data_IF_983803374681
#
_entry.id   IF_983803374681
#
_cell.length_a   1.000
_cell.length_b   1.000
_cell.length_c   1.000
_cell.angle_alpha   90.00
_cell.angle_beta   90.00
_cell.angle_gamma   90.00
#
_symmetry.space_group_name_H-M   'P 1'
#
loop_
_entity.id
_entity.type
_entity.pdbx_description
1 polymer ?
#
# COMPACT_ATOMS: atom_id res chain seq x y z
N UNK A 1 23.51 33.21 2.10
CA UNK A 1 24.13 31.80 2.64
C UNK A 1 22.58 31.29 1.21
N UNK A 2 22.64 30.02 0.80
CA UNK A 2 21.87 30.29 -0.36
C UNK A 2 20.82 28.65 0.19
N UNK A 3 19.48 29.22 -0.40
CA UNK A 3 18.57 28.63 0.48
C UNK A 3 18.43 27.14 -0.40
N UNK A 4 18.13 26.06 -0.16
CA UNK A 4 18.04 24.56 -0.76
C UNK A 4 16.63 24.15 -0.56
N UNK A 5 15.75 23.85 -1.22
CA UNK A 5 14.19 23.43 -1.12
C UNK A 5 14.22 22.00 -2.00
N UNK A 6 12.96 21.61 -1.49
CA UNK A 6 12.62 19.70 -1.90
C UNK A 6 11.27 20.27 -2.77
N UNK A 7 11.15 19.62 -4.02
CA UNK A 7 10.20 19.72 -4.78
C UNK A 7 9.24 19.06 -4.24
N UNK A 8 8.01 19.56 -4.05
CA UNK A 8 6.70 19.22 -3.38
C UNK A 8 5.88 18.00 -4.25
N UNK A 9 6.61 17.74 -5.54
CA UNK A 9 5.83 16.73 -6.39
C UNK A 9 6.46 15.48 -7.15
N UNK A 10 7.66 15.62 -7.33
CA UNK A 10 9.05 14.74 -7.24
C UNK A 10 9.70 14.46 -6.03
N UNK A 11 9.65 15.05 -5.06
CA UNK A 11 10.24 15.03 -3.62
C UNK A 11 11.91 15.35 -3.62
N UNK A 12 12.32 15.77 -4.53
CA UNK A 12 14.22 15.66 -5.35
C UNK A 12 14.44 17.27 -4.92
N UNK A 13 15.95 17.10 -4.94
CA UNK A 13 16.45 18.82 -4.23
C UNK A 13 16.35 19.24 -5.09
N UNK A 14 15.87 20.97 -5.43
CA UNK A 14 15.81 21.93 -6.53
C UNK A 14 17.16 22.37 -6.67
N UNK A 15 17.88 22.66 -7.54
CA UNK A 15 19.26 23.31 -7.46
C UNK A 15 18.59 25.03 -7.16
N UNK A 16 19.46 25.63 -6.90
CA UNK A 16 19.26 26.83 -6.58
C UNK A 16 19.73 27.90 -7.68
N UNK A 17 18.14 28.75 -7.83
CA UNK A 17 18.04 29.51 -8.65
C UNK A 17 17.23 28.71 -9.94
N UNK A 18 16.87 27.61 -9.73
CA UNK A 18 16.17 27.08 -10.39
C UNK A 18 14.50 26.60 -9.88
N UNK A 19 13.65 26.00 -10.62
CA UNK A 19 12.03 26.24 -10.21
C UNK A 19 11.37 26.90 -10.08
N UNK A 20 10.27 26.38 -9.86
CA UNK A 20 9.44 27.52 -9.39
C UNK A 20 8.15 27.14 -8.06
N UNK A 21 7.45 28.39 -7.59
CA UNK A 21 6.82 28.73 -6.86
C UNK A 21 5.64 29.16 -7.26
N UNK A 22 4.54 27.72 -6.91
CA UNK A 22 2.90 27.94 -7.13
C UNK A 22 2.50 28.40 -6.08
N UNK A 23 1.59 29.75 -5.86
CA UNK A 23 0.42 29.53 -4.60
C UNK A 23 -0.44 29.45 -5.07
N UNK A 24 -1.49 28.30 -4.37
CA UNK A 24 -2.46 27.98 -4.55
C UNK A 24 -3.52 29.33 -4.44
N UNK A 25 -4.61 29.55 -4.31
CA UNK A 25 -5.91 30.09 -3.71
C UNK A 25 -6.20 30.43 -2.45
N UNK A 26 -5.93 28.91 -1.87
CA UNK A 26 -6.01 28.83 -0.44
C UNK A 26 -4.48 29.20 0.52
N UNK A 27 -3.62 29.54 -0.10
CA UNK A 27 -2.65 30.08 0.34
C UNK A 27 -1.71 29.47 0.23
N UNK A 28 -1.54 27.90 -0.18
CA UNK A 28 -0.99 26.91 0.00
C UNK A 28 0.82 27.18 -1.14
N UNK A 29 1.73 27.07 -0.36
CA UNK A 29 3.31 27.07 -1.76
C UNK A 29 3.23 25.63 -1.81
N UNK A 30 3.48 25.23 -2.88
CA UNK A 30 4.07 24.33 -4.25
C UNK A 30 5.46 24.80 -4.43
N UNK A 31 6.59 24.08 -4.43
CA UNK A 31 7.40 23.95 -5.17
C UNK A 31 7.62 23.14 -6.15
N UNK A 32 8.06 23.43 -7.43
CA UNK A 32 8.37 22.83 -8.85
C UNK A 32 9.97 22.58 -9.01
N UNK A 33 10.85 21.13 -9.12
CA UNK A 33 12.14 21.46 -10.16
C UNK A 33 11.67 22.16 -11.12
N UNK A 34 10.78 21.97 -11.99
CA UNK A 34 10.72 22.15 -13.62
C UNK A 34 9.30 22.31 -13.91
N UNK A 35 9.09 22.15 -15.21
CA UNK A 35 7.64 22.31 -15.97
C UNK A 35 7.40 20.54 -16.13
N UNK A 36 7.77 19.88 -15.77
CA UNK A 36 7.35 18.65 -16.17
C UNK A 36 6.48 18.38 -14.92
N UNK A 37 7.33 18.56 -13.25
CA UNK A 37 6.45 18.14 -12.18
C UNK A 37 5.23 19.11 -12.23
N UNK A 38 4.65 20.65 -12.47
CA UNK A 38 4.17 21.50 -12.84
C UNK A 38 2.83 20.90 -13.33
N UNK A 39 3.22 20.94 -15.27
CA UNK A 39 2.33 20.11 -15.85
C UNK A 39 1.92 19.06 -15.25
N UNK A 40 2.53 17.94 -14.97
CA UNK A 40 1.99 16.82 -14.53
C UNK A 40 0.81 17.09 -13.06
N UNK A 41 1.27 17.54 -12.19
CA UNK A 41 0.05 18.37 -10.79
C UNK A 41 -0.78 19.10 -11.78
N UNK A 42 -0.78 19.76 -13.05
CA UNK A 42 -2.11 20.34 -13.57
C UNK A 42 -2.59 19.57 -14.37
N UNK A 43 -2.03 18.10 -14.81
CA UNK A 43 -3.00 17.26 -15.21
C UNK A 43 -3.78 16.35 -14.09
N UNK A 44 -3.82 16.47 -12.92
CA UNK A 44 -3.92 15.84 -12.03
C UNK A 44 -3.62 14.47 -11.51
N UNK A 45 -2.42 14.36 -12.33
CA UNK A 45 -1.56 12.46 -11.93
C UNK A 45 -1.57 13.29 -10.57
N UNK A 46 -1.32 11.92 -9.65
CA UNK A 46 -0.46 11.58 -8.92
C UNK A 46 0.65 11.17 -8.57
N UNK A 47 1.65 12.08 -8.19
CA UNK A 47 3.34 11.38 -8.13
C UNK A 47 3.84 9.83 -7.98
N UNK A 48 2.61 9.57 -7.10
CA UNK A 48 2.83 7.87 -6.57
C UNK A 48 2.88 6.94 -7.66
N UNK A 49 2.08 7.32 -8.44
CA UNK A 49 1.26 6.13 -9.82
C UNK A 49 2.18 6.33 -10.56
N UNK A 50 3.24 7.37 -10.53
CA UNK A 50 4.07 7.58 -11.79
C UNK A 50 5.52 7.26 -11.76
N UNK A 51 5.83 5.88 -12.20
CA UNK A 51 7.07 5.23 -12.53
C UNK A 51 8.69 5.85 -12.47
N UNK A 52 8.44 6.89 -13.22
CA UNK A 52 9.41 8.20 -13.32
C UNK A 52 9.79 8.39 -12.06
N UNK A 53 9.04 8.90 -11.11
CA UNK A 53 8.94 9.40 -9.92
C UNK A 53 10.04 8.14 -9.02
N UNK A 54 10.86 8.23 -8.72
CA UNK A 54 11.81 7.03 -7.71
C UNK A 54 11.36 7.06 -6.49
N UNK A 55 10.27 6.77 -6.14
CA UNK A 55 9.85 6.88 -4.78
C UNK A 55 10.03 5.25 -5.13
N UNK A 56 11.29 4.76 -4.31
CA UNK A 56 12.01 3.36 -4.05
C UNK A 56 10.42 3.16 -2.90
N UNK A 57 9.48 2.25 -3.20
CA UNK A 57 8.77 1.57 -1.96
C UNK A 57 9.97 1.30 -0.60
N UNK A 58 10.08 1.89 -0.10
CA UNK A 58 10.49 1.34 1.59
C UNK A 58 9.23 0.30 1.98
N UNK A 59 9.99 -1.06 1.44
CA UNK A 59 9.14 -2.86 1.65
C UNK A 59 9.33 -2.59 2.97
N UNK A 60 7.70 -2.22 3.48
CA UNK A 60 8.01 -2.16 5.13
C UNK A 60 7.72 -3.71 5.41
N UNK A 61 9.02 -4.67 6.03
CA UNK A 61 8.83 -5.88 7.18
C UNK A 61 7.99 -5.40 7.74
N UNK A 62 6.78 -6.51 7.83
CA UNK A 62 6.47 -6.60 8.78
C UNK A 62 6.79 -7.70 9.59
N UNK A 63 8.04 -7.45 10.18
CA UNK A 63 7.95 -8.16 12.19
C UNK A 63 7.32 -8.73 12.29
N UNK A 64 6.11 -9.71 12.33
CA UNK A 64 5.47 -10.07 13.51
C UNK A 64 6.71 -10.75 14.89
N UNK A 65 6.48 -10.25 15.74
CA UNK A 65 7.11 -11.04 16.86
C UNK A 65 6.21 -12.21 17.33
N UNK A 66 6.43 -13.84 17.04
CA UNK A 66 5.75 -14.31 17.63
C UNK A 66 6.52 -14.78 18.71
N UNK A 67 6.31 -14.28 20.00
CA UNK A 67 5.77 -15.33 21.18
C UNK A 67 5.26 -16.60 21.22
N UNK A 68 5.92 -17.19 20.91
CA UNK A 68 5.42 -18.91 21.06
C UNK A 68 5.87 -19.69 22.76
N UNK A 69 5.64 -18.69 23.81
CA UNK A 69 5.64 -19.81 25.15
C UNK A 69 4.11 -20.83 24.73
N UNK A 70 4.18 -22.05 24.87
CA UNK A 70 2.95 -23.09 25.16
C UNK A 70 3.82 -24.17 25.40
N UNK A 71 4.51 -24.59 26.11
CA UNK A 71 4.63 -26.19 26.46
C UNK A 71 3.58 -26.48 27.10
N UNK A 72 2.66 -28.25 26.79
CA UNK A 72 1.81 -28.87 27.27
C UNK A 72 1.98 -30.34 26.23
N UNK A 73 2.84 -31.08 27.02
CA UNK A 73 2.36 -32.35 26.21
C UNK A 73 1.21 -32.86 27.40
N UNK A 74 0.17 -33.24 26.26
CA UNK A 74 -1.09 -34.34 27.12
C UNK A 74 -1.37 -35.42 25.98
N UNK A 75 -1.06 -36.29 26.43
CA UNK A 75 -1.60 -37.76 25.87
C UNK A 75 -2.76 -37.67 26.43
N UNK A 76 -3.96 -38.35 25.51
CA UNK A 76 -4.89 -39.55 25.84
C UNK A 76 -5.53 -40.36 24.56
N UNK A 77 -5.87 -41.66 24.41
CA UNK A 77 -6.41 -42.17 24.24
C UNK A 77 -7.73 -41.80 22.67
N UNK A 78 -7.53 -43.14 21.88
CA UNK A 78 -8.28 -44.09 21.17
C UNK A 78 -9.54 -43.93 21.58
N UNK A 79 -10.97 -43.72 20.99
CA UNK A 79 -12.24 -43.94 21.50
C UNK A 79 -12.79 -44.38 19.79
N UNK A 80 -13.40 -45.24 19.56
CA UNK A 80 -14.37 -45.47 17.76
C UNK A 80 -15.64 -44.94 18.34
N UNK A 81 -16.66 -45.08 16.91
CA UNK A 81 -17.72 -45.51 16.64
C UNK A 81 -18.80 -44.03 16.54
N UNK A 82 -18.69 -44.08 14.65
CA UNK A 82 -19.85 -44.67 13.85
C UNK A 82 -21.46 -44.23 14.31
N UNK A 83 -21.93 -43.72 13.45
CA UNK A 83 -23.08 -43.63 13.05
C UNK A 83 -22.91 -43.00 11.37
N UNK A 84 -23.09 -43.42 10.57
CA UNK A 84 -23.28 -43.17 8.79
C UNK A 84 -25.25 -42.81 8.87
N UNK A 85 -25.23 -41.51 8.50
CA UNK A 85 -26.93 -41.09 8.20
C UNK A 85 -26.98 -40.68 6.59
N UNK A 86 -27.71 -41.27 6.03
CA UNK A 86 -28.05 -41.12 4.50
C UNK A 86 -29.48 -40.91 4.25
N UNK A 87 -29.97 -40.16 4.17
CA UNK A 87 -31.39 -40.21 3.11
C UNK A 87 -31.22 -38.97 2.11
N UNK A 88 -30.81 -38.99 0.93
CA UNK A 88 -31.37 -37.63 -0.02
C UNK A 88 -32.54 -38.47 -0.57
N UNK A 89 -33.50 -37.77 -1.00
CA UNK A 89 -34.92 -38.84 -1.88
C UNK A 89 -35.32 -37.61 -2.64
N UNK A 90 -34.38 -37.66 -4.02
CA UNK A 90 -35.41 -36.70 -5.06
C UNK A 90 -36.29 -37.83 -5.61
N UNK A 91 -37.29 -37.41 -6.37
CA UNK A 91 -38.49 -38.38 -6.99
C UNK A 91 -38.50 -37.88 -8.77
N UNK A 92 -37.91 -38.29 -9.26
CA UNK A 92 -38.65 -38.31 -10.55
C UNK A 92 -39.65 -39.04 -11.16
N UNK A 93 -40.10 -38.43 -11.79
CA UNK A 93 -41.42 -38.22 -12.24
C UNK A 93 -41.49 -39.02 -14.01
N UNK A 94 -42.67 -39.56 -14.69
CA UNK A 94 -43.31 -39.71 -15.88
C UNK A 94 -42.71 -40.93 -16.95
N UNK A 95 -42.67 -41.81 -16.83
CA UNK A 95 -43.43 -41.83 -18.40
C UNK A 95 -43.92 -43.81 -18.25
#
# INVERSE_FOLDING_TARGET
MVQKRTCDYTGEEIEPGTGKMYVKTDGTVLWFKGAKAEKNYFLGRESRDLEWIGYEEDEETDADEEDESDSVADDTAEISEDEESDEETETEAEV
#
